data_IF_925294510534
#
_entry.id   IF_925294510534
#
_cell.length_a   1.000
_cell.length_b   1.000
_cell.length_c   1.000
_cell.angle_alpha   90.00
_cell.angle_beta   90.00
_cell.angle_gamma   90.00
#
_symmetry.space_group_name_H-M   'P 1'
#
loop_
_entity.id
_entity.type
_entity.pdbx_description
1 polymer ?
#
# COMPACT_ATOMS: atom_id res chain seq x y z
N UNK A 1 -26.53 -23.85 -36.36
CA UNK A 1 -25.81 -22.61 -36.80
C UNK A 1 -26.16 -21.46 -36.11
N UNK A 2 -24.99 -20.82 -35.40
CA UNK A 2 -24.65 -19.75 -34.77
C UNK A 2 -24.40 -18.67 -35.65
N UNK A 3 -25.37 -17.56 -35.79
CA UNK A 3 -25.84 -16.42 -36.06
C UNK A 3 -24.50 -15.85 -36.56
N UNK A 4 -24.58 -15.31 -37.43
CA UNK A 4 -23.46 -14.26 -38.59
C UNK A 4 -23.15 -13.35 -37.80
N UNK A 5 -23.70 -12.19 -36.78
CA UNK A 5 -23.17 -11.21 -36.22
C UNK A 5 -22.60 -11.97 -35.11
N UNK A 6 -22.39 -12.67 -34.54
CA UNK A 6 -21.49 -13.01 -33.67
C UNK A 6 -20.05 -13.31 -34.20
N UNK A 7 -19.50 -13.70 -35.28
CA UNK A 7 -18.92 -13.88 -35.87
C UNK A 7 -17.76 -12.30 -36.42
N UNK A 8 -18.51 -11.54 -36.50
CA UNK A 8 -18.20 -10.24 -37.32
C UNK A 8 -17.05 -9.42 -35.92
N UNK A 9 -17.99 -9.75 -34.87
CA UNK A 9 -17.21 -8.98 -33.97
C UNK A 9 -15.96 -9.71 -33.11
N UNK A 10 -16.29 -10.61 -32.70
CA UNK A 10 -14.91 -12.06 -32.57
C UNK A 10 -13.43 -11.62 -33.19
N UNK A 11 -14.01 -11.48 -34.65
CA UNK A 11 -12.94 -11.18 -36.02
C UNK A 11 -12.46 -9.88 -36.04
N UNK A 12 -13.29 -8.50 -35.55
CA UNK A 12 -12.87 -7.39 -34.91
C UNK A 12 -12.16 -7.05 -33.57
N UNK A 13 -12.23 -7.84 -32.56
CA UNK A 13 -11.82 -8.48 -31.20
C UNK A 13 -10.12 -8.80 -31.51
N UNK A 14 -9.73 -9.33 -32.26
CA UNK A 14 -8.82 -10.21 -32.34
C UNK A 14 -8.05 -9.41 -33.09
N UNK A 15 -8.03 -8.72 -34.09
CA UNK A 15 -7.50 -8.07 -34.83
C UNK A 15 -7.03 -6.53 -34.30
N UNK A 16 -8.02 -5.65 -33.16
CA UNK A 16 -7.37 -4.88 -32.53
C UNK A 16 -6.38 -5.18 -31.54
N UNK A 17 -6.51 -6.30 -30.90
CA UNK A 17 -5.62 -7.12 -29.77
C UNK A 17 -3.92 -6.85 -30.34
N UNK A 18 -3.76 -7.43 -31.74
CA UNK A 18 -3.04 -8.05 -32.35
C UNK A 18 -2.13 -6.53 -32.92
N UNK A 19 -2.65 -5.60 -33.24
CA UNK A 19 -2.20 -4.23 -33.68
C UNK A 19 -1.54 -3.51 -31.67
N UNK A 20 -2.21 -3.74 -31.18
CA UNK A 20 -1.72 -3.49 -29.90
C UNK A 20 -0.29 -3.98 -29.30
N UNK A 21 -0.14 -5.38 -29.39
CA UNK A 21 0.46 -5.93 -29.40
C UNK A 21 2.06 -5.43 -29.97
N UNK A 22 1.94 -5.43 -31.02
CA UNK A 22 2.93 -4.96 -32.13
C UNK A 22 3.18 -3.47 -31.98
N UNK A 23 2.49 -2.42 -31.14
CA UNK A 23 3.00 -1.00 -31.06
C UNK A 23 3.95 -1.24 -29.93
N UNK A 24 4.08 -1.72 -28.85
CA UNK A 24 4.23 -2.00 -27.54
C UNK A 24 5.51 -2.97 -28.00
N UNK A 25 5.99 -3.35 -29.17
CA UNK A 25 7.33 -3.66 -29.05
C UNK A 25 8.00 -2.92 -29.57
N UNK A 26 7.70 -1.59 -30.27
CA UNK A 26 8.82 -0.64 -30.82
C UNK A 26 8.65 0.79 -30.04
N UNK A 27 8.41 0.42 -28.60
CA UNK A 27 9.00 1.79 -28.09
C UNK A 27 9.62 1.38 -26.67
N UNK A 28 11.35 1.01 -27.22
CA UNK A 28 12.24 0.88 -26.35
C UNK A 28 13.46 1.63 -27.19
N UNK A 29 12.86 3.23 -27.55
CA UNK A 29 13.86 3.62 -27.76
C UNK A 29 13.48 4.86 -27.71
N UNK A 30 14.28 6.08 -27.29
CA UNK A 30 13.97 7.41 -27.14
C UNK A 30 13.44 7.80 -26.18
N UNK A 31 13.62 8.81 -25.26
CA UNK A 31 14.64 9.50 -25.01
C UNK A 31 14.18 10.59 -23.98
N UNK A 32 15.32 11.17 -23.24
CA UNK A 32 15.61 12.08 -22.05
C UNK A 32 14.63 13.41 -21.57
N UNK A 33 14.41 13.86 -20.58
CA UNK A 33 14.04 15.53 -20.43
C UNK A 33 12.44 15.95 -20.35
N UNK A 34 11.77 15.82 -19.26
CA UNK A 34 10.94 17.24 -19.21
C UNK A 34 10.76 16.95 -17.44
N UNK A 35 11.76 18.10 -17.38
CA UNK A 35 11.86 18.75 -15.90
C UNK A 35 10.45 20.12 -16.22
N UNK A 36 9.49 19.41 -15.04
CA UNK A 36 9.27 21.07 -15.03
C UNK A 36 8.89 20.95 -13.54
N UNK A 37 9.54 21.92 -12.96
CA UNK A 37 9.60 22.48 -11.35
C UNK A 37 8.05 22.65 -11.04
N UNK A 38 7.29 22.17 -10.60
CA UNK A 38 6.13 22.68 -9.55
C UNK A 38 7.12 22.76 -8.27
N UNK A 39 7.04 24.14 -7.97
CA UNK A 39 7.41 24.65 -6.43
C UNK A 39 6.30 23.85 -5.27
N UNK A 40 6.63 23.21 -4.76
CA UNK A 40 6.73 22.37 -3.47
C UNK A 40 6.46 23.64 -2.37
N UNK A 41 5.55 24.08 -1.70
CA UNK A 41 5.43 25.12 -0.37
C UNK A 41 6.28 24.21 0.56
N UNK A 42 7.43 24.62 0.86
CA UNK A 42 8.10 23.88 2.02
C UNK A 42 7.35 23.91 3.18
N UNK A 43 6.42 22.68 3.34
CA UNK A 43 6.23 22.86 5.21
C UNK A 43 7.20 22.20 6.35
N UNK A 44 7.30 23.55 6.91
CA UNK A 44 8.52 23.12 7.63
C UNK A 44 8.07 22.75 8.83
N UNK A 45 8.88 21.48 9.34
CA UNK A 45 8.71 20.35 10.56
C UNK A 45 8.45 21.14 11.68
N UNK A 46 7.60 20.45 12.32
CA UNK A 46 7.73 21.56 13.63
C UNK A 46 9.06 20.53 14.73
N UNK A 47 9.74 21.30 15.59
CA UNK A 47 10.91 20.73 16.09
C UNK A 47 9.81 20.29 17.40
N UNK A 48 10.05 18.54 17.79
CA UNK A 48 9.46 18.18 18.53
C UNK A 48 8.96 16.80 18.50
N UNK A 49 9.01 16.10 17.58
CA UNK A 49 8.55 15.02 16.70
C UNK A 49 10.08 14.07 16.42
N UNK A 50 10.56 12.85 17.19
CA UNK A 50 11.77 12.07 16.95
C UNK A 50 11.07 11.11 15.46
N UNK A 51 12.25 11.98 14.36
CA UNK A 51 11.84 12.18 13.12
C UNK A 51 12.81 10.67 13.10
N UNK A 52 12.31 9.75 13.43
CA UNK A 52 13.08 8.48 13.23
C UNK A 52 13.49 7.77 11.40
N UNK A 53 14.19 8.62 10.72
CA UNK A 53 14.72 8.56 9.87
C UNK A 53 15.37 7.40 9.45
N UNK A 54 16.18 6.98 10.42
CA UNK A 54 17.29 5.74 10.61
C UNK A 54 16.23 4.57 10.54
N UNK A 55 15.54 4.41 11.32
CA UNK A 55 14.98 3.05 11.07
C UNK A 55 14.10 2.54 9.36
N UNK A 56 13.69 3.85 8.74
CA UNK A 56 13.00 3.91 7.46
C UNK A 56 14.32 3.43 6.94
N UNK A 57 15.19 3.80 6.60
CA UNK A 57 16.46 3.75 6.08
C UNK A 57 16.96 2.23 5.88
N UNK A 58 16.79 1.80 7.06
CA UNK A 58 17.48 0.27 7.94
C UNK A 58 16.14 -0.77 7.04
N UNK A 59 15.06 -0.40 7.13
CA UNK A 59 13.69 -1.17 7.04
C UNK A 59 13.88 -1.62 5.37
N UNK A 60 14.51 -0.30 4.67
CA UNK A 60 14.27 -0.53 3.14
C UNK A 60 15.47 -1.70 2.96
N UNK A 61 16.68 -0.78 3.76
CA UNK A 61 17.67 -1.51 3.02
C UNK A 61 17.68 -3.57 3.32
N UNK A 62 16.99 -3.72 4.57
CA UNK A 62 16.35 -4.93 4.68
C UNK A 62 15.88 -5.59 3.97
N UNK A 63 14.90 -4.87 3.59
CA UNK A 63 14.10 -5.12 2.48
C UNK A 63 14.32 -5.81 1.18
N UNK A 64 15.28 -4.92 0.35
CA UNK A 64 16.02 -4.98 -0.42
C UNK A 64 16.96 -6.19 -0.66
N UNK A 65 17.83 -6.13 0.79
CA UNK A 65 18.35 -7.45 0.40
C UNK A 65 17.67 -9.19 0.78
N UNK A 66 16.60 -9.14 1.42
CA UNK A 66 16.02 -10.04 1.29
C UNK A 66 15.16 -10.07 -0.45
N UNK A 67 14.79 -9.63 -0.71
CA UNK A 67 14.34 -9.37 -2.36
C UNK A 67 15.71 -10.26 -3.56
N UNK A 68 17.04 -9.55 -2.60
CA UNK A 68 17.66 -9.68 -3.77
C UNK A 68 18.38 -11.52 -3.73
N UNK A 69 18.05 -11.98 -1.88
CA UNK A 69 18.52 -13.31 -2.06
C UNK A 69 17.60 -13.89 -2.38
N UNK A 70 16.01 -13.87 -2.03
CA UNK A 70 14.66 -14.61 -2.90
C UNK A 70 15.19 -14.77 -3.93
N UNK A 71 15.70 -13.37 -5.01
CA UNK A 71 15.10 -13.66 -6.03
C UNK A 71 16.71 -13.93 -7.02
N UNK A 72 17.55 -13.86 -6.36
CA UNK A 72 19.20 -14.21 -6.66
C UNK A 72 19.29 -13.51 -7.85
N UNK A 73 19.18 -11.88 -7.54
CA UNK A 73 19.19 -10.53 -8.27
C UNK A 73 20.89 -10.53 -8.72
N UNK A 74 21.11 -10.37 -9.96
CA UNK A 74 23.04 -9.83 -10.30
C UNK A 74 23.09 -8.38 -9.89
N UNK A 75 24.45 -8.30 -9.83
CA UNK A 75 24.79 -6.85 -9.71
C UNK A 75 24.18 -5.72 -10.10
N UNK A 76 23.98 -6.25 -11.77
CA UNK A 76 23.27 -5.03 -12.20
C UNK A 76 21.70 -4.74 -11.91
N UNK A 77 21.22 -6.16 -11.82
CA UNK A 77 19.81 -5.80 -11.46
C UNK A 77 19.51 -5.50 -10.18
N UNK A 78 20.03 -5.51 -9.18
CA UNK A 78 20.24 -4.70 -7.79
C UNK A 78 20.17 -3.40 -8.00
N UNK A 79 21.65 -2.99 -8.83
CA UNK A 79 21.54 -1.73 -8.88
C UNK A 79 20.37 -0.73 -9.34
N UNK A 80 19.80 -1.36 -10.83
CA UNK A 80 18.35 -0.64 -11.30
C UNK A 80 17.40 -0.65 -10.45
N UNK A 81 17.44 -1.73 -9.63
CA UNK A 81 16.13 -1.91 -8.41
C UNK A 81 16.28 -0.61 -7.49
N UNK A 82 18.01 -0.85 -6.85
CA UNK A 82 17.83 0.21 -6.05
C UNK A 82 17.70 1.74 -6.14
N UNK A 83 17.65 2.12 -7.75
CA UNK A 83 17.28 3.06 -7.94
C UNK A 83 16.09 3.32 -7.84
N UNK A 84 15.34 2.68 -8.73
CA UNK A 84 13.65 2.42 -9.05
C UNK A 84 13.35 3.16 -7.63
N UNK A 85 14.12 2.23 -6.43
CA UNK A 85 13.08 2.95 -4.63
C UNK A 85 13.51 4.07 -4.29
N UNK A 86 14.77 4.35 -4.93
CA UNK A 86 15.51 5.76 -4.44
C UNK A 86 14.63 6.87 -5.35
N UNK A 87 14.51 6.77 -6.15
CA UNK A 87 13.24 7.71 -7.32
C UNK A 87 12.18 7.90 -6.82
N UNK A 88 11.40 6.58 -5.92
CA UNK A 88 9.91 6.98 -5.55
C UNK A 88 9.99 7.08 -3.61
N UNK A 89 11.19 7.19 -3.45
CA UNK A 89 10.90 7.08 -2.01
C UNK A 89 10.64 8.74 -1.46
N UNK A 90 10.70 9.76 -1.99
CA UNK A 90 10.38 10.84 -1.20
C UNK A 90 9.11 11.30 -1.61
N UNK A 91 8.69 10.78 -3.09
CA UNK A 91 7.32 10.98 -3.53
C UNK A 91 6.25 10.28 -2.47
N UNK A 92 6.87 8.70 -2.37
CA UNK A 92 6.16 7.97 -1.11
C UNK A 92 6.35 8.68 0.63
N UNK A 93 7.14 8.72 0.66
CA UNK A 93 7.40 9.63 1.98
C UNK A 93 6.20 10.44 2.03
N UNK A 94 6.25 11.59 1.22
CA UNK A 94 5.48 12.79 1.77
C UNK A 94 3.91 12.26 1.43
N UNK A 95 3.89 11.74 0.38
CA UNK A 95 2.35 11.25 0.22
C UNK A 95 1.92 9.93 2.23
N UNK A 96 2.84 9.53 2.55
CA UNK A 96 2.64 9.16 3.57
C UNK A 96 2.85 9.79 4.78
N UNK A 97 3.40 11.01 4.75
CA UNK A 97 2.96 12.05 5.86
C UNK A 97 1.95 12.66 5.90
N UNK A 98 1.93 13.18 4.42
CA UNK A 98 -0.12 14.11 4.43
C UNK A 98 -0.75 12.22 4.51
N UNK A 99 -0.89 11.24 4.48
CA UNK A 99 -1.68 10.35 4.93
C UNK A 99 -1.91 10.57 6.26
N UNK A 100 -1.33 10.50 6.80
CA UNK A 100 -1.04 10.40 8.30
C UNK A 100 -1.42 11.85 8.97
N UNK A 101 -1.11 12.97 8.71
CA UNK A 101 -1.43 14.11 9.32
C UNK A 101 -3.50 13.99 8.99
N UNK A 102 -3.80 13.74 7.27
CA UNK A 102 -5.04 13.44 7.37
C UNK A 102 -6.15 12.40 8.47
N UNK A 103 -5.23 11.34 8.24
CA UNK A 103 -5.91 10.49 9.47
C UNK A 103 -6.25 10.66 11.13
N UNK A 104 -5.12 12.36 11.48
CA UNK A 104 -5.11 13.17 12.85
C UNK A 104 -6.00 13.97 12.95
N UNK A 105 -5.78 14.83 11.53
CA UNK A 105 -7.00 15.50 11.20
C UNK A 105 -8.36 15.14 11.25
N UNK A 106 -8.77 13.79 10.99
CA UNK A 106 -10.22 13.56 11.14
C UNK A 106 -10.32 13.10 12.74
N UNK A 107 -9.50 12.52 13.20
CA UNK A 107 -9.24 12.01 14.79
C UNK A 107 -9.46 13.22 15.42
N UNK A 108 -9.03 14.05 15.42
CA UNK A 108 -9.68 16.04 15.95
C UNK A 108 -10.61 16.41 15.88
N UNK A 109 -11.73 16.19 14.54
CA UNK A 109 -12.58 16.50 14.84
C UNK A 109 -13.90 16.57 15.81
N UNK A 110 -14.52 17.62 16.40
CA UNK A 110 -15.12 17.67 17.22
C UNK A 110 -16.80 16.81 16.73
N UNK A 111 -16.96 15.94 16.82
CA UNK A 111 -18.48 15.51 16.52
C UNK A 111 -19.72 16.33 16.67
N UNK A 112 -19.40 17.35 17.74
CA UNK A 112 -20.51 18.64 17.88
C UNK A 112 -20.30 19.73 17.30
N UNK A 113 -19.34 19.95 16.71
CA UNK A 113 -19.52 21.25 15.92
C UNK A 113 -20.49 20.87 15.06
N UNK A 114 -20.81 22.26 14.29
CA UNK A 114 -21.75 22.51 13.73
C UNK A 114 -21.12 22.38 12.31
N UNK A 115 -20.36 22.19 11.96
CA UNK A 115 -19.86 22.13 10.15
C UNK A 115 -18.75 20.22 10.30
N UNK A 116 -19.09 19.92 11.65
CA UNK A 116 -18.70 18.47 11.55
C UNK A 116 -18.59 17.97 10.49
N UNK A 117 -19.38 18.05 9.56
CA UNK A 117 -20.26 16.87 8.13
C UNK A 117 -19.10 17.91 7.25
N UNK A 118 -19.12 18.85 7.06
CA UNK A 118 -18.31 19.69 6.07
C UNK A 118 -17.12 19.47 6.24
N UNK A 119 -16.37 19.58 7.48
CA UNK A 119 -15.31 19.31 7.49
C UNK A 119 -14.88 17.69 7.27
N UNK A 120 -15.10 16.53 7.85
CA UNK A 120 -14.79 15.21 7.32
C UNK A 120 -15.30 15.05 6.37
N UNK A 121 -16.36 15.65 5.11
CA UNK A 121 -16.37 15.29 3.68
C UNK A 121 -15.09 15.73 3.05
N UNK A 122 -14.75 16.97 3.11
CA UNK A 122 -13.27 17.71 2.59
C UNK A 122 -12.03 16.99 3.18
N UNK A 123 -12.04 16.07 4.08
CA UNK A 123 -10.80 15.58 4.87
C UNK A 123 -10.99 13.59 3.96
N UNK A 124 -12.27 13.84 3.84
CA UNK A 124 -12.14 12.49 3.04
C UNK A 124 -11.85 12.52 1.69
N UNK A 125 -12.43 13.34 0.99
CA UNK A 125 -11.85 13.77 -0.56
C UNK A 125 -10.47 13.68 -0.49
N UNK A 126 -9.83 14.75 0.41
CA UNK A 126 -8.47 14.97 0.43
C UNK A 126 -7.80 13.33 0.45
N UNK A 127 -8.22 12.67 1.35
CA UNK A 127 -7.65 11.28 1.57
C UNK A 127 -7.93 10.42 0.29
N UNK A 128 -8.70 10.73 -0.85
CA UNK A 128 -9.30 10.09 -1.82
C UNK A 128 -8.65 10.32 -2.92
N UNK A 129 -7.94 11.63 -3.27
CA UNK A 129 -6.91 11.92 -4.14
C UNK A 129 -5.57 11.65 -3.80
N UNK A 130 -5.07 11.43 -1.95
CA UNK A 130 -3.91 10.71 -1.81
C UNK A 130 -3.79 9.16 -1.95
N UNK A 131 -4.86 8.14 -1.59
CA UNK A 131 -5.26 7.23 -1.89
C UNK A 131 -4.65 6.41 -3.42
N UNK A 132 -5.30 7.63 -4.26
CA UNK A 132 -5.12 7.35 -5.49
C UNK A 132 -4.13 8.01 -6.09
N UNK A 133 -3.16 8.57 -5.64
CA UNK A 133 -2.06 9.02 -6.12
C UNK A 133 -0.80 8.13 -5.59
N UNK A 134 -0.73 7.83 -4.35
CA UNK A 134 -0.44 6.67 -3.86
C UNK A 134 -0.39 5.34 -4.88
N UNK A 135 -1.52 4.69 -5.20
CA UNK A 135 -1.84 3.92 -5.91
C UNK A 135 -1.69 3.74 -7.59
N UNK A 136 -1.20 5.05 -8.11
CA UNK A 136 -0.65 4.90 -9.37
C UNK A 136 1.18 4.94 -9.37
N UNK A 137 1.14 5.94 -8.05
CA UNK A 137 2.99 5.58 -7.49
C UNK A 137 3.54 4.17 -7.32
N UNK A 138 2.45 3.46 -6.87
CA UNK A 138 2.67 2.19 -6.68
C UNK A 138 2.72 1.00 -8.13
N UNK A 139 1.91 1.20 -8.81
CA UNK A 139 1.90 0.64 -9.97
C UNK A 139 2.61 0.97 -10.62
N UNK A 140 3.52 2.27 -11.12
CA UNK A 140 4.72 2.71 -11.74
C UNK A 140 5.73 1.57 -11.14
N UNK A 141 6.28 2.16 -10.16
CA UNK A 141 6.93 1.38 -9.33
C UNK A 141 7.32 -0.22 -9.93
N UNK A 142 5.96 -0.80 -9.44
CA UNK A 142 5.56 -2.47 -9.21
C UNK A 142 5.98 -2.76 -11.25
N UNK A 143 5.37 -1.68 -12.28
CA UNK A 143 6.00 -1.85 -13.22
C UNK A 143 7.00 -1.67 -13.90
N UNK A 144 7.90 -0.95 -13.13
CA UNK A 144 9.43 -0.98 -13.79
C UNK A 144 10.18 -1.81 -12.78
N UNK A 145 9.92 -2.29 -11.49
CA UNK A 145 10.70 -3.54 -11.06
C UNK A 145 10.18 -4.62 -11.86
N UNK A 146 8.92 -4.85 -12.59
CA UNK A 146 8.94 -5.94 -13.22
C UNK A 146 9.87 -5.87 -14.67
N UNK A 147 10.01 -4.96 -15.05
CA UNK A 147 11.00 -5.10 -16.49
C UNK A 147 12.15 -5.47 -15.87
N UNK A 148 12.76 -5.35 -14.79
CA UNK A 148 14.08 -5.33 -14.50
C UNK A 148 14.21 -7.04 -14.36
N UNK A 149 12.95 -7.94 -13.83
CA UNK A 149 13.39 -8.92 -13.69
C UNK A 149 12.78 -10.10 -14.97
N UNK A 150 13.32 -11.01 -15.07
CA UNK A 150 13.27 -12.71 -15.82
C UNK A 150 11.97 -12.81 -15.71
N UNK A 151 11.34 -13.71 -16.47
CA UNK A 151 10.19 -14.55 -16.29
C UNK A 151 9.87 -15.38 -14.99
N UNK A 152 11.27 -16.14 -15.54
CA UNK A 152 11.65 -16.90 -13.73
C UNK A 152 11.21 -15.95 -12.56
N UNK A 153 12.18 -15.70 -12.35
CA UNK A 153 11.90 -14.55 -11.14
C UNK A 153 11.01 -13.84 -10.99
N UNK A 154 10.31 -13.27 -12.25
CA UNK A 154 8.83 -13.25 -12.14
C UNK A 154 8.02 -13.78 -11.39
N UNK A 155 7.69 -15.66 -11.57
CA UNK A 155 6.91 -16.20 -11.21
C UNK A 155 7.52 -16.51 -10.08
N UNK A 156 8.60 -16.50 -9.52
CA UNK A 156 8.98 -16.58 -8.27
C UNK A 156 8.72 -15.58 -7.31
N UNK A 157 8.94 -14.47 -7.51
CA UNK A 157 8.26 -13.34 -6.87
C UNK A 157 6.72 -13.07 -6.62
N UNK A 158 5.83 -13.80 -7.48
CA UNK A 158 4.76 -14.22 -7.12
C UNK A 158 4.49 -15.25 -6.14
N UNK A 159 5.21 -16.42 -6.58
CA UNK A 159 4.92 -17.41 -5.52
C UNK A 159 5.40 -16.90 -3.78
N UNK A 160 6.11 -15.96 -3.82
CA UNK A 160 6.73 -15.48 -2.59
C UNK A 160 5.48 -14.33 -1.92
N UNK A 161 4.94 -14.07 -2.73
CA UNK A 161 4.07 -12.94 -2.37
C UNK A 161 2.81 -13.62 -1.75
N UNK A 162 2.64 -14.71 -2.47
CA UNK A 162 1.39 -15.70 -2.09
C UNK A 162 1.66 -16.18 -0.59
N UNK A 163 3.44 -16.63 -0.35
CA UNK A 163 3.44 -17.23 0.81
C UNK A 163 3.36 -16.74 1.56
N UNK A 164 3.89 -15.07 1.45
CA UNK A 164 3.70 -13.91 2.94
C UNK A 164 2.36 -13.38 2.94
N UNK A 165 1.75 -13.33 2.11
CA UNK A 165 0.55 -13.00 2.12
C UNK A 165 -0.39 -14.56 3.21
N UNK A 166 0.27 -15.70 3.05
CA UNK A 166 -0.91 -16.57 3.73
C UNK A 166 -0.18 -16.76 5.19
N UNK A 167 1.06 -16.52 5.21
CA UNK A 167 1.74 -16.63 6.60
C UNK A 167 1.01 -15.20 7.51
N UNK A 168 0.73 -14.63 6.58
CA UNK A 168 0.28 -12.78 7.47
C UNK A 168 -0.80 -12.90 7.78
N UNK A 169 -2.15 -13.69 7.10
CA UNK A 169 -3.26 -14.19 7.09
C UNK A 169 -3.40 -15.26 8.41
N UNK A 170 -2.49 -16.07 8.62
CA UNK A 170 -2.40 -17.37 9.47
C UNK A 170 -1.93 -16.81 10.74
N UNK A 171 -1.40 -15.70 11.08
CA UNK A 171 -0.85 -14.74 12.17
C UNK A 171 -1.67 -13.90 12.71
N UNK A 172 -2.51 -13.72 11.78
CA UNK A 172 -3.57 -12.68 12.03
C UNK A 172 -5.11 -13.50 12.55
N UNK A 173 -5.17 -14.66 12.09
CA UNK A 173 -6.04 -15.30 12.72
C UNK A 173 -5.68 -16.02 13.94
N UNK A 174 -4.38 -16.30 14.60
CA UNK A 174 -3.90 -16.59 15.46
C UNK A 174 -4.28 -15.55 16.94
N UNK A 175 -3.89 -14.30 16.47
CA UNK A 175 -4.25 -12.85 16.93
C UNK A 175 -5.62 -12.68 17.29
N UNK A 176 -6.56 -12.92 16.34
CA UNK A 176 -7.52 -12.99 17.17
C UNK A 176 -8.01 -13.77 17.89
N UNK A 177 -7.46 -15.39 17.77
CA UNK A 177 -7.71 -16.05 18.68
C UNK A 177 -7.66 -16.24 19.86
N UNK A 178 -6.25 -15.35 20.30
CA UNK A 178 -5.99 -15.07 21.60
C UNK A 178 -6.51 -13.52 22.41
N UNK A 179 -7.33 -12.26 21.27
CA UNK A 179 -8.05 -12.11 21.99
C UNK A 179 -9.46 -12.25 22.42
N UNK A 180 -9.78 -13.59 22.28
CA UNK A 180 -10.89 -14.55 23.13
C UNK A 180 -10.09 -15.34 24.46
N UNK A 181 -9.24 -15.41 24.86
CA UNK A 181 -8.37 -15.90 25.74
C UNK A 181 -7.53 -14.45 26.77
N UNK A 182 -8.85 -14.02 27.40
CA UNK A 182 -7.93 -13.02 28.23
C UNK A 182 -6.61 -12.91 28.88
N UNK A 183 -5.25 -12.08 28.28
CA UNK A 183 -4.50 -11.90 29.09
C UNK A 183 -5.16 -10.45 30.17
N UNK A 184 -5.81 -10.95 30.89
CA UNK A 184 -6.18 -9.97 31.73
C UNK A 184 -4.71 -9.80 32.81
N UNK A 185 -3.88 -9.03 32.75
CA UNK A 185 -2.76 -8.58 33.92
C UNK A 185 -3.60 -8.76 35.18
N UNK A 186 -2.62 -8.99 36.19
CA UNK A 186 -2.92 -9.23 37.81
C UNK A 186 -4.41 -7.78 38.31
N UNK A 187 -3.83 -7.30 37.54
CA UNK A 187 -4.62 -6.05 37.84
C UNK A 187 -5.83 -5.26 37.15
N UNK A 188 -6.26 -6.25 36.49
CA UNK A 188 -7.74 -6.49 36.13
C UNK A 188 -7.86 -4.95 35.26
N UNK A 189 -7.07 -3.50 35.03
CA UNK A 189 -7.34 -2.79 33.68
C UNK A 189 -6.89 -2.77 32.64
N UNK A 190 -7.81 -3.58 32.19
CA UNK A 190 -7.60 -3.72 30.45
C UNK A 190 -8.47 -2.99 29.85
N UNK A 191 -8.39 -2.44 28.75
CA UNK A 191 -9.81 -1.80 27.99
C UNK A 191 -10.01 -2.70 27.48
N UNK A 192 -10.98 -3.41 27.88
CA UNK A 192 -11.79 -4.97 26.87
C UNK A 192 -13.16 -4.57 27.15
N UNK A 193 -14.02 -3.81 26.37
CA UNK A 193 -15.97 -3.77 26.31
C UNK A 193 -15.99 -4.87 25.81
N UNK A 194 -15.84 -6.02 26.53
CA UNK A 194 -16.54 -7.33 26.30
C UNK A 194 -17.46 -7.80 27.40
N UNK A 195 -18.30 -8.67 27.09
CA UNK A 195 -19.69 -8.64 27.66
C UNK A 195 -18.75 -9.30 29.23
N UNK A 196 -18.47 -9.06 30.37
CA UNK A 196 -18.13 -9.45 31.27
C UNK A 196 -19.26 -10.65 31.85
N UNK A 197 -18.38 -11.67 31.77
CA UNK A 197 -19.39 -13.08 32.24
C UNK A 197 -19.74 -13.24 33.75
N UNK A 198 -20.94 -12.71 33.95
CA UNK A 198 -21.61 -12.43 35.39
C UNK A 198 -21.18 -13.04 35.44
N UNK A 199 -20.27 -14.31 36.65
CA UNK A 199 -20.38 -15.74 37.29
C UNK A 199 -20.49 -15.21 38.75
N UNK A 200 -22.14 -14.89 38.92
CA UNK A 200 -22.13 -14.92 40.43
C UNK A 200 -23.69 -13.59 40.40
N UNK A 201 -24.37 -14.37 41.85
CA UNK A 201 -25.49 -14.14 41.78
C UNK A 201 -26.46 -12.17 41.31
N UNK A 202 -26.95 -12.44 40.36
CA UNK A 202 -27.69 -11.19 40.38
C UNK A 202 -28.79 -11.36 40.81
N UNK A 203 -28.79 -10.19 42.07
CA UNK A 203 -30.15 -9.60 42.53
C UNK A 203 -31.30 -8.98 41.51
N UNK A 204 -32.50 -10.13 41.24
CA UNK A 204 -33.82 -9.39 40.34
C UNK A 204 -34.58 -8.34 40.94
N UNK A 205 -34.34 -7.34 40.82
CA UNK A 205 -34.94 -6.31 41.42
C UNK A 205 -36.39 -6.40 40.83
N UNK A 206 -37.43 -6.11 41.83
CA UNK A 206 -39.08 -6.39 42.11
C UNK A 206 -39.54 -5.39 41.07
#
# INVERSE_FOLDING_TARGET
MLPVRLRCVRRRYAESIRKEITMNKSLIAAGLLIATSLAVPAFACPAGGQCNGQAGAQGMQQGMQRMTTDLNLSAEQQEQVKKIHNDSRETMKAMRDAMLANRDAMQKLDPAAKDYTARADKLAEEKGTLVEAMMKENARVRAEMSAVLTPEQRAKAAQLRKERKAKRDAKKGERRGDWGKGRGGPDGRGPGNGPGKCTGDCPQNK
#
